data_IF_674296763951
#
_entry.id   IF_674296763951
#
_cell.length_a   1.000
_cell.length_b   1.000
_cell.length_c   1.000
_cell.angle_alpha   90.00
_cell.angle_beta   90.00
_cell.angle_gamma   90.00
#
_symmetry.space_group_name_H-M   'P 1'
#
loop_
_entity.id
_entity.type
_entity.pdbx_description
1 polymer ?
#
# COMPACT_ATOMS: atom_id res chain seq x y z
N UNK A 1 -8.18 -4.29 6.27
CA UNK A 1 -7.61 -3.20 5.52
C UNK A 1 -6.34 -3.77 5.19
N UNK A 2 -5.12 -4.16 6.72
CA UNK A 2 -4.59 -4.21 6.34
C UNK A 2 -4.03 -5.04 5.56
N UNK A 3 -4.52 -6.89 5.62
CA UNK A 3 -4.76 -7.77 4.63
C UNK A 3 -4.53 -7.53 3.14
N UNK A 4 -5.58 -6.34 2.68
CA UNK A 4 -5.59 -5.90 1.30
C UNK A 4 -4.45 -4.83 0.84
N UNK A 5 -3.84 -4.61 1.66
CA UNK A 5 -2.81 -3.27 1.75
C UNK A 5 -1.86 -4.52 1.25
N UNK A 6 -1.38 -5.56 1.72
CA UNK A 6 -0.15 -6.13 1.62
C UNK A 6 -0.41 -7.01 0.35
N UNK A 7 -1.04 -7.38 0.13
CA UNK A 7 -1.35 -8.42 -1.25
C UNK A 7 -1.28 -7.44 -1.92
N UNK A 8 -2.11 -6.35 -2.56
CA UNK A 8 -1.70 -5.02 -3.39
C UNK A 8 -0.09 -4.86 -3.44
N UNK A 9 0.40 -4.56 -2.58
CA UNK A 9 1.74 -4.19 -2.24
C UNK A 9 2.80 -5.58 -2.69
N UNK A 10 2.35 -6.84 -2.34
CA UNK A 10 3.20 -7.98 -2.85
C UNK A 10 2.57 -8.50 -4.75
N UNK A 11 1.62 -7.92 -5.10
CA UNK A 11 1.17 -8.40 -6.62
C UNK A 11 1.66 -7.15 -7.54
N UNK A 12 2.09 -6.22 -6.68
CA UNK A 12 2.96 -5.39 -7.30
C UNK A 12 4.42 -5.66 -7.34
N UNK A 13 4.87 -6.48 -6.47
CA UNK A 13 6.11 -6.87 -6.63
C UNK A 13 6.97 -5.65 -5.62
N UNK A 14 6.26 -5.08 -4.81
CA UNK A 14 7.04 -4.01 -4.11
C UNK A 14 7.21 -4.76 -2.77
N UNK A 15 8.44 -4.79 -2.52
CA UNK A 15 8.63 -5.41 -0.77
C UNK A 15 8.35 -4.63 0.48
N UNK A 16 8.22 -5.19 1.57
CA UNK A 16 7.81 -4.07 2.68
C UNK A 16 8.98 -4.22 3.55
N UNK A 17 9.80 -3.19 3.41
CA UNK A 17 10.95 -3.41 4.91
C UNK A 17 10.58 -3.00 5.97
N UNK A 18 9.51 -2.42 6.68
CA UNK A 18 8.85 -2.02 7.82
C UNK A 18 7.54 -2.05 7.77
N UNK A 19 7.01 -2.31 8.41
CA UNK A 19 5.43 -2.53 9.00
C UNK A 19 5.51 -1.16 10.59
N UNK A 20 4.46 0.08 10.64
CA UNK A 20 4.43 0.24 11.44
C UNK A 20 3.08 1.04 11.79
N UNK A 21 2.36 0.87 12.73
CA UNK A 21 0.69 0.35 12.89
C UNK A 21 0.11 1.64 13.87
N UNK A 22 -0.69 2.47 13.87
CA UNK A 22 -1.51 2.56 14.98
C UNK A 22 -2.95 2.38 14.93
N UNK A 23 -4.42 2.52 15.77
CA UNK A 23 -5.44 1.71 15.68
C UNK A 23 -6.57 1.91 14.20
N UNK A 24 -5.61 3.33 13.62
CA UNK A 24 -6.91 3.88 12.37
C UNK A 24 -5.32 4.04 10.93
N UNK A 25 -4.44 3.35 11.29
CA UNK A 25 -3.53 4.18 10.55
C UNK A 25 -2.45 2.62 10.47
N UNK A 26 -1.65 2.58 8.95
CA UNK A 26 -0.57 1.42 8.97
C UNK A 26 0.15 2.50 7.64
N UNK A 27 1.81 2.40 8.47
CA UNK A 27 2.36 2.83 7.46
C UNK A 27 3.61 2.10 7.17
N UNK A 28 3.81 1.80 5.97
CA UNK A 28 5.23 0.51 5.07
C UNK A 28 6.08 1.45 4.95
N UNK A 29 6.98 1.02 5.00
CA UNK A 29 8.68 1.35 4.44
C UNK A 29 8.85 0.67 3.35
N UNK A 30 9.22 1.12 2.07
CA UNK A 30 9.49 0.59 1.27
C UNK A 30 10.66 1.50 0.32
N UNK A 31 11.52 0.69 -0.68
CA UNK A 31 12.35 1.04 -1.13
C UNK A 31 12.03 2.57 -2.27
N UNK A 32 12.96 3.80 -2.33
CA UNK A 32 12.42 4.94 -2.59
C UNK A 32 11.68 4.92 -4.21
N UNK A 33 12.43 4.18 -5.43
CA UNK A 33 12.17 3.87 -6.77
C UNK A 33 10.75 2.97 -6.65
N UNK A 34 10.45 2.49 -5.73
CA UNK A 34 9.00 1.52 -5.56
C UNK A 34 7.43 2.69 -5.37
N UNK A 35 8.16 3.41 -4.27
CA UNK A 35 7.09 4.36 -4.18
C UNK A 35 5.56 4.91 -4.76
N UNK A 36 5.81 5.71 -5.64
CA UNK A 36 5.24 6.10 -7.27
C UNK A 36 3.94 4.67 -7.26
N UNK A 37 4.64 3.84 -7.66
CA UNK A 37 3.92 2.28 -7.85
C UNK A 37 3.50 1.79 -6.61
N UNK A 38 3.76 1.78 -5.45
CA UNK A 38 3.40 1.03 -4.56
C UNK A 38 2.08 2.41 -4.48
N UNK A 39 1.91 4.09 -4.20
CA UNK A 39 0.90 4.74 -3.91
C UNK A 39 -0.06 4.14 -5.10
N UNK A 40 0.34 3.92 -6.42
CA UNK A 40 -0.63 3.61 -7.18
C UNK A 40 -1.51 2.38 -6.96
N UNK A 41 -0.70 1.30 -6.83
CA UNK A 41 -1.26 -0.42 -6.57
C UNK A 41 -2.36 0.24 -5.19
N UNK A 42 -2.04 1.06 -3.94
CA UNK A 42 -2.76 0.85 -3.35
C UNK A 42 -4.04 1.91 -3.32
N UNK A 43 -4.07 3.24 -4.37
CA UNK A 43 -4.96 4.16 -4.38
C UNK A 43 -6.40 2.63 -5.17
N UNK A 44 -5.67 2.33 -6.30
CA UNK A 44 -6.45 1.07 -7.28
C UNK A 44 -7.10 0.03 -6.67
N UNK A 45 -6.26 -0.28 -5.36
CA UNK A 45 -6.49 -1.56 -4.62
C UNK A 45 -7.84 -0.91 -3.90
N UNK A 46 -8.04 0.47 -3.19
CA UNK A 46 -8.51 0.75 -1.95
C UNK A 46 -9.80 1.23 -2.83
N UNK A 47 -10.04 1.60 -4.05
CA UNK A 47 -10.95 1.99 -5.36
C UNK A 47 -10.99 3.70 -4.72
N UNK A 48 -10.42 4.27 -4.34
CA UNK A 48 -10.04 5.63 -3.68
C UNK A 48 -10.47 7.40 -4.93
N UNK A 49 -10.30 6.54 -6.17
CA UNK A 49 -10.71 7.11 -7.34
C UNK A 49 -12.46 6.93 -7.97
N UNK A 50 -13.21 6.33 -7.36
CA UNK A 50 -14.58 5.97 -7.58
C UNK A 50 -15.49 7.09 -6.60
N UNK A 51 -15.63 7.96 -7.47
CA UNK A 51 -17.06 8.58 -6.45
C UNK A 51 -17.97 7.70 -6.37
N UNK A 52 -18.99 8.32 -5.06
CA UNK A 52 -20.30 7.11 -5.09
C UNK A 52 -21.42 7.66 -6.28
#
# INVERSE_FOLDING_TARGET
>A
YASRMFSALSEGGINIEMITTSEIRITCIVEEEKVGVAARVLHDAFELEKED
#
